data_IF_214673785196
#
_entry.id   IF_214673785196
#
_cell.length_a   1.000
_cell.length_b   1.000
_cell.length_c   1.000
_cell.angle_alpha   90.00
_cell.angle_beta   90.00
_cell.angle_gamma   90.00
#
_symmetry.space_group_name_H-M   'P 1'
#
loop_
_entity.id
_entity.type
_entity.pdbx_description
1 polymer ?
#
# COMPACT_ATOMS: atom_id res chain seq x y z
N UNK A 1 44.96 -38.17 -4.24
CA UNK A 1 43.14 -38.39 -4.27
C UNK A 1 42.94 -37.37 -3.10
N UNK A 2 43.32 -37.43 -2.17
CA UNK A 2 42.12 -37.21 -0.79
C UNK A 2 42.08 -35.58 -1.04
N UNK A 3 42.94 -35.06 -0.97
CA UNK A 3 43.10 -33.72 -1.41
C UNK A 3 42.34 -32.57 -2.58
N UNK A 4 42.39 -33.49 -3.68
CA UNK A 4 41.77 -33.10 -4.31
C UNK A 4 39.92 -33.13 -4.76
N UNK A 5 39.65 -34.11 -3.36
CA UNK A 5 38.03 -34.71 -3.32
C UNK A 5 37.82 -33.45 -1.93
N UNK A 6 38.93 -32.62 -1.38
CA UNK A 6 38.76 -31.87 -0.43
C UNK A 6 38.09 -30.81 -1.34
N UNK A 7 39.08 -30.12 -2.37
CA UNK A 7 39.43 -29.14 -3.05
C UNK A 7 38.11 -28.96 -3.47
N UNK A 8 37.51 -29.91 -4.14
CA UNK A 8 36.10 -29.97 -5.22
C UNK A 8 34.74 -30.11 -4.15
N UNK A 9 34.79 -30.74 -2.83
CA UNK A 9 33.88 -30.47 -1.64
C UNK A 9 33.48 -29.24 -1.49
N UNK A 10 34.93 -28.03 -1.28
CA UNK A 10 34.83 -26.88 -0.72
C UNK A 10 34.43 -25.70 -1.21
N UNK A 11 34.83 -25.89 -2.99
CA UNK A 11 34.10 -25.35 -4.01
C UNK A 11 32.43 -25.25 -4.10
N UNK A 12 32.14 -26.61 -3.94
CA UNK A 12 30.70 -26.66 -3.63
C UNK A 12 29.96 -25.92 -2.78
N UNK A 13 30.60 -25.95 -1.50
CA UNK A 13 30.45 -25.72 -0.20
C UNK A 13 30.01 -24.17 -0.30
N UNK A 14 31.35 -23.67 -1.30
CA UNK A 14 31.32 -22.44 -1.36
C UNK A 14 30.26 -21.93 -2.30
N UNK A 15 29.80 -22.42 -3.49
CA UNK A 15 28.84 -22.10 -4.39
C UNK A 15 27.18 -22.26 -3.42
N UNK A 16 27.08 -23.27 -2.55
CA UNK A 16 26.05 -23.11 -2.18
C UNK A 16 25.56 -21.95 -1.59
N UNK A 17 26.77 -21.60 -0.43
CA UNK A 17 26.61 -20.51 0.75
C UNK A 17 26.44 -18.98 0.04
N UNK A 18 27.16 -19.11 -1.63
CA UNK A 18 27.11 -17.66 -2.13
C UNK A 18 25.52 -17.70 -3.20
N UNK A 19 25.28 -18.75 -3.24
CA UNK A 19 23.78 -19.70 -3.90
C UNK A 19 22.85 -18.36 -2.90
N UNK A 20 22.70 -18.92 -1.91
CA UNK A 20 22.15 -18.89 -0.59
C UNK A 20 22.06 -17.25 -0.55
N UNK A 21 23.38 -16.54 -0.02
CA UNK A 21 22.75 -14.85 0.23
C UNK A 21 22.74 -14.33 -1.05
N UNK A 22 22.52 -14.69 -2.06
CA UNK A 22 21.61 -13.82 -3.48
C UNK A 22 20.37 -13.78 -2.84
N UNK A 23 20.13 -14.69 -2.35
CA UNK A 23 18.44 -15.07 -2.31
C UNK A 23 17.76 -13.98 -1.28
N UNK A 24 18.39 -13.09 -0.44
CA UNK A 24 18.03 -12.45 0.56
C UNK A 24 17.44 -11.51 0.03
N UNK A 25 17.95 -10.97 -1.47
CA UNK A 25 17.71 -9.46 -1.63
C UNK A 25 16.32 -9.43 -2.31
N UNK A 26 15.18 -10.16 -1.97
CA UNK A 26 13.54 -10.14 -2.60
C UNK A 26 13.04 -9.02 -1.24
N UNK A 27 13.88 -7.66 -1.45
CA UNK A 27 12.85 -6.37 -0.91
C UNK A 27 11.61 -6.75 -1.80
N UNK A 28 10.29 -7.00 -1.05
CA UNK A 28 9.19 -6.38 -1.65
C UNK A 28 9.00 -4.83 -1.69
N UNK A 29 9.10 -4.47 -2.57
CA UNK A 29 8.72 -2.94 -2.79
C UNK A 29 8.21 -2.78 -2.01
N UNK A 30 8.11 -2.16 -1.04
CA UNK A 30 7.11 -1.33 0.12
C UNK A 30 6.62 -0.10 -0.45
N UNK A 31 5.77 -0.02 -1.00
CA UNK A 31 5.73 1.58 -1.34
C UNK A 31 5.87 2.60 0.16
N UNK A 32 7.40 2.77 0.28
CA UNK A 32 7.61 3.86 1.18
C UNK A 32 7.53 5.19 0.68
N UNK A 33 6.22 6.54 0.87
CA UNK A 33 6.27 7.30 0.74
C UNK A 33 6.45 8.34 1.52
N UNK A 34 7.51 9.59 1.01
CA UNK A 34 8.28 10.19 2.09
C UNK A 34 7.43 11.60 2.54
N UNK A 35 6.84 11.64 3.57
CA UNK A 35 6.12 12.80 4.25
C UNK A 35 7.10 14.04 4.84
N UNK A 36 6.91 15.26 4.91
CA UNK A 36 7.20 16.48 5.23
C UNK A 36 7.01 16.31 7.22
N UNK A 37 5.83 15.71 7.31
CA UNK A 37 5.68 15.45 8.93
C UNK A 37 5.04 14.02 9.58
N UNK A 38 5.01 13.97 10.35
CA UNK A 38 4.50 12.85 10.94
C UNK A 38 3.24 13.46 11.07
N UNK A 39 2.20 14.23 11.26
CA UNK A 39 1.58 14.50 10.74
C UNK A 39 0.53 14.44 9.63
N UNK A 40 1.28 14.07 8.89
CA UNK A 40 1.16 14.06 7.04
C UNK A 40 1.09 12.42 7.13
N UNK A 41 2.18 11.91 7.36
CA UNK A 41 1.89 10.61 7.49
C UNK A 41 1.01 9.76 7.78
N UNK A 42 0.51 10.11 9.27
CA UNK A 42 -0.58 9.44 10.06
C UNK A 42 -2.21 9.82 9.28
N UNK A 43 -2.19 11.20 8.69
CA UNK A 43 -3.55 11.56 7.69
C UNK A 43 -3.17 10.67 6.91
N UNK A 44 -2.34 10.20 5.72
CA UNK A 44 -2.39 9.54 5.09
C UNK A 44 -2.41 7.75 5.24
N UNK A 45 -1.98 7.41 6.13
CA UNK A 45 -2.48 6.05 6.29
C UNK A 45 -3.79 5.97 7.01
N UNK A 46 -4.44 7.24 7.70
CA UNK A 46 -5.94 6.96 8.11
C UNK A 46 -6.63 6.94 7.04
N UNK A 47 -6.49 7.59 5.92
CA UNK A 47 -7.09 7.61 5.05
C UNK A 47 -7.26 6.63 4.07
N UNK A 48 -5.87 5.88 3.93
CA UNK A 48 -5.49 4.54 3.16
C UNK A 48 -6.55 3.76 3.63
N UNK A 49 -6.77 3.29 4.80
CA UNK A 49 -7.33 2.57 5.56
C UNK A 49 -9.39 3.06 5.61
N UNK A 50 -9.42 3.98 5.67
CA UNK A 50 -10.41 4.41 5.42
C UNK A 50 -11.29 4.30 4.02
N UNK A 51 -10.46 4.14 3.24
CA UNK A 51 -10.69 4.52 1.64
C UNK A 51 -11.03 3.14 0.99
N UNK A 52 -11.98 2.74 0.30
CA UNK A 52 -11.85 1.47 -0.56
C UNK A 52 -11.62 1.63 -1.48
N UNK A 53 -11.29 0.00 -1.99
CA UNK A 53 -10.85 0.12 -3.75
C UNK A 53 -12.30 -0.01 -4.03
N UNK A 54 -12.39 0.33 -5.26
CA UNK A 54 -14.02 0.32 -5.67
C UNK A 54 -14.19 -1.02 -6.94
N UNK A 55 -13.08 -1.90 -7.41
CA UNK A 55 -12.81 -2.59 -8.31
C UNK A 55 -12.39 -3.88 -7.24
N UNK A 56 -11.32 -3.77 -6.12
CA UNK A 56 -11.74 -4.96 -5.23
C UNK A 56 -12.11 -5.00 -4.57
N UNK A 57 -12.13 -6.84 -4.39
CA UNK A 57 -13.14 -7.45 -3.29
C UNK A 57 -13.01 -7.03 -1.71
N UNK A 58 -14.17 -6.11 -1.67
CA UNK A 58 -14.05 -5.36 -0.05
C UNK A 58 -13.14 -4.91 0.66
N UNK A 59 -11.58 -5.24 0.05
CA UNK A 59 -10.25 -4.49 0.27
C UNK A 59 -10.76 -3.00 0.63
N UNK A 60 -9.71 -2.02 1.66
CA UNK A 60 -9.38 -1.34 1.90
C UNK A 60 -7.66 -0.78 0.93
N UNK A 61 -7.59 0.63 0.62
CA UNK A 61 -6.48 0.71 -0.25
C UNK A 61 -5.27 0.47 0.63
N UNK A 62 -4.98 -0.12 2.17
CA UNK A 62 -4.06 -0.19 2.63
C UNK A 62 -3.61 -1.56 2.27
N UNK A 63 -4.64 -2.49 2.24
CA UNK A 63 -4.53 -4.05 1.72
C UNK A 63 -4.66 -4.18 0.46
N UNK A 64 -4.41 -3.72 -0.04
CA UNK A 64 -5.14 -3.57 -1.50
C UNK A 64 -3.60 -3.40 -2.59
N UNK A 65 -3.60 -4.23 -3.68
CA UNK A 65 -2.17 -4.14 -4.73
C UNK A 65 -2.25 -3.89 -5.95
N UNK A 66 -4.32 -3.76 -6.05
CA UNK A 66 -4.35 -4.19 -7.75
C UNK A 66 -4.32 -2.67 -8.27
N UNK A 67 -3.44 -2.03 -9.25
CA UNK A 67 -3.12 -1.02 -9.87
C UNK A 67 -4.38 -0.21 -9.72
N UNK A 68 -5.51 0.02 -9.65
CA UNK A 68 -6.35 1.37 -9.24
C UNK A 68 -6.28 1.44 -7.72
N UNK A 69 -6.03 0.60 -6.78
CA UNK A 69 -5.20 1.20 -5.79
C UNK A 69 -4.18 1.38 -5.50
N UNK A 70 -3.42 1.43 -6.23
CA UNK A 70 -2.32 1.98 -6.15
C UNK A 70 -2.09 3.49 -6.61
N UNK A 71 -2.95 3.78 -7.75
CA UNK A 71 -3.35 5.05 -8.34
C UNK A 71 -3.64 5.89 -7.43
N UNK A 72 -4.50 5.24 -6.73
CA UNK A 72 -5.31 6.10 -5.89
C UNK A 72 -4.42 6.70 -4.05
N UNK A 73 -4.02 5.12 -3.76
CA UNK A 73 -3.02 5.89 -2.69
C UNK A 73 -2.10 7.04 -3.57
N UNK A 74 -1.67 7.11 -4.42
CA UNK A 74 -0.75 7.48 -4.81
C UNK A 74 -1.41 9.42 -5.53
N UNK A 75 -2.59 9.40 -5.62
CA UNK A 75 -3.12 10.69 -5.28
C UNK A 75 -4.03 11.06 -4.08
N UNK A 76 -4.25 9.83 -3.35
CA UNK A 76 -4.15 10.49 -1.80
C UNK A 76 -2.69 11.07 -1.09
N UNK A 77 -1.56 10.43 -1.77
CA UNK A 77 -0.18 11.26 -0.82
C UNK A 77 -0.09 12.60 -1.80
N UNK A 78 -0.17 12.69 -2.59
CA UNK A 78 -0.30 14.02 -3.93
C UNK A 78 -0.81 14.96 -2.63
N UNK A 79 -2.22 14.51 -2.72
CA UNK A 79 -3.36 15.73 -1.63
C UNK A 79 -2.97 15.83 -0.45
N UNK A 80 -2.39 14.94 0.01
CA UNK A 80 -2.02 15.27 1.44
C UNK A 80 -0.52 16.06 1.57
N UNK A 81 0.34 15.81 0.75
CA UNK A 81 1.65 16.55 0.23
C UNK A 81 1.35 18.02 0.10
N UNK A 82 -0.02 18.36 -0.68
CA UNK A 82 -0.47 19.59 -1.26
C UNK A 82 -0.94 19.73 0.28
N UNK A 83 -1.10 19.94 1.52
CA UNK A 83 -1.66 19.95 2.63
C UNK A 83 -2.96 20.21 2.62
N UNK A 84 -3.86 19.24 2.20
CA UNK A 84 -5.30 19.38 1.62
C UNK A 84 -5.74 18.86 3.18
N UNK A 85 -7.12 19.02 3.46
CA UNK A 85 -8.07 18.15 5.13
C UNK A 85 -8.51 16.98 4.55
N UNK A 86 -8.50 16.18 5.44
CA UNK A 86 -9.44 15.05 5.58
C UNK A 86 -10.47 15.47 4.42
N UNK A 87 -11.31 16.12 5.16
CA UNK A 87 -12.88 15.90 4.14
C UNK A 87 -12.00 16.31 3.28
N UNK A 88 -11.84 17.51 2.39
CA UNK A 88 -11.58 17.40 0.88
C UNK A 88 -10.86 16.26 0.39
N UNK A 89 -9.83 15.48 0.60
CA UNK A 89 -9.54 14.42 0.46
C UNK A 89 -10.65 13.50 0.02
N UNK A 90 -11.35 13.26 0.95
CA UNK A 90 -12.73 12.60 1.16
C UNK A 90 -13.46 12.77 -0.35
N UNK A 91 -14.07 14.04 0.19
CA UNK A 91 -15.38 14.47 -1.24
C UNK A 91 -14.64 14.50 -2.04
N UNK A 92 -13.12 14.61 -2.58
CA UNK A 92 -12.50 14.14 -4.21
C UNK A 92 -12.85 12.88 -4.57
N UNK A 93 -11.98 12.04 -3.53
CA UNK A 93 -12.58 10.89 -3.98
C UNK A 93 -14.25 10.26 -4.17
N UNK A 94 -14.93 11.27 -3.47
CA UNK A 94 -16.16 10.36 -3.53
C UNK A 94 -17.00 10.82 -5.11
N UNK A 95 -16.35 12.19 -4.96
CA UNK A 95 -17.05 13.07 -6.52
C UNK A 95 -16.72 12.07 -7.81
N UNK A 96 -14.64 11.69 -7.99
CA UNK A 96 -14.71 11.35 -8.99
C UNK A 96 -15.17 9.65 -9.13
N UNK A 97 -14.96 8.53 -7.82
CA UNK A 97 -15.32 7.26 -7.58
C UNK A 97 -16.61 6.95 -7.19
N UNK A 98 -17.35 7.46 -6.58
CA UNK A 98 -18.78 7.30 -6.01
C UNK A 98 -18.57 7.04 -4.66
N UNK A 99 -19.65 6.66 -4.11
CA UNK A 99 -20.29 6.66 -2.76
C UNK A 99 -19.22 5.38 -1.84
N UNK A 100 -19.28 4.46 -2.73
CA UNK A 100 -18.27 2.74 -2.54
C UNK A 100 -17.27 3.43 -2.07
N UNK A 101 -16.37 4.62 -2.23
CA UNK A 101 -14.86 4.39 -1.87
C UNK A 101 -14.79 4.52 -0.62
N UNK A 102 -15.92 5.36 0.34
CA UNK A 102 -15.31 5.63 1.89
C UNK A 102 -16.50 4.21 2.60
N UNK A 103 -16.06 3.96 3.56
CA UNK A 103 -16.65 2.93 4.28
C UNK A 103 -17.64 3.98 5.37
N UNK A 104 -17.45 5.13 5.60
CA UNK A 104 -18.42 5.79 6.07
C UNK A 104 -19.12 6.35 5.01
N UNK A 105 -20.27 6.03 4.34
CA UNK A 105 -21.28 6.54 3.06
C UNK A 105 -21.98 7.98 3.90
N UNK A 106 -21.74 9.26 3.28
CA UNK A 106 -21.85 10.33 3.23
C UNK A 106 -23.86 10.19 3.46
N UNK A 107 -24.27 11.54 4.83
CA UNK A 107 -25.27 11.30 5.10
C UNK A 107 -26.17 11.93 4.08
N UNK A 108 -26.96 11.50 3.18
CA UNK A 108 -27.95 11.76 1.94
C UNK A 108 -29.60 12.22 2.48
N UNK A 109 -30.39 12.84 1.81
CA UNK A 109 -31.20 13.02 2.42
C UNK A 109 -32.26 11.14 2.02
N UNK A 110 -31.68 10.62 1.17
CA UNK A 110 -31.86 9.44 0.43
C UNK A 110 -31.61 8.54 1.39
N UNK A 111 -30.42 8.32 2.23
CA UNK A 111 -29.93 7.49 3.24
C UNK A 111 -30.31 8.10 4.33
N UNK A 112 -30.67 9.10 4.80
CA UNK A 112 -31.55 9.17 6.18
C UNK A 112 -32.35 8.02 6.72
N UNK A 113 -33.30 7.82 5.79
CA UNK A 113 -34.60 6.73 6.28
C UNK A 113 -33.97 5.19 6.59
N UNK A 114 -32.77 5.06 6.09
CA UNK A 114 -32.45 3.53 6.42
C UNK A 114 -31.45 3.81 7.72
N UNK A 115 -30.92 4.69 8.18
CA UNK A 115 -30.09 4.61 9.52
C UNK A 115 -30.95 4.89 10.23
N UNK A 116 -31.94 5.77 10.88
CA UNK A 116 -32.62 5.76 11.63
C UNK A 116 -34.35 4.55 11.24
#
# INVERSE_FOLDING_TARGET
MIALSIKAVTIKVASLILACLLSVTSYAAIDVYDFDSVQQEAQYRWLIEELRCPKCQNQNLAGSDAPIAQDLKQKTYDMVKDGRSDGEIRAYMQERYGDFISYKPPVRPSTWILRF
#
